data_IF_027034229056
#
_entry.id   IF_027034229056
#
_cell.length_a   1.000
_cell.length_b   1.000
_cell.length_c   1.000
_cell.angle_alpha   90.00
_cell.angle_beta   90.00
_cell.angle_gamma   90.00
#
_symmetry.space_group_name_H-M   'P 1'
#
loop_
_entity.id
_entity.type
_entity.pdbx_description
1 polymer ?
#
# COMPACT_ATOMS: atom_id res chain seq x y z
N UNK A 1 4.41 1.06 5.02
CA UNK A 1 4.20 -0.42 6.17
C UNK A 1 3.68 -1.90 5.23
N UNK A 2 4.11 -3.01 5.76
CA UNK A 2 3.74 -4.26 5.25
C UNK A 2 2.84 -5.02 6.05
N UNK A 3 2.13 -5.60 5.03
CA UNK A 3 0.44 -5.82 5.58
C UNK A 3 -0.08 -7.57 5.10
N UNK A 4 0.77 -8.18 5.55
CA UNK A 4 0.38 -9.53 4.65
C UNK A 4 -1.26 -9.98 4.63
N UNK A 5 -2.43 -9.05 5.55
CA UNK A 5 -3.79 -9.47 5.49
C UNK A 5 -4.28 -8.56 4.76
N UNK A 6 -3.91 -7.60 3.73
CA UNK A 6 -4.40 -7.07 2.62
C UNK A 6 -4.38 -7.36 1.40
N UNK A 7 -4.98 -7.46 0.98
CA UNK A 7 -5.01 -8.21 -0.70
C UNK A 7 -4.87 -7.68 -1.48
N UNK A 8 -4.74 -6.57 -1.35
CA UNK A 8 -3.62 -5.28 -2.39
C UNK A 8 -2.88 -4.02 -1.55
N UNK A 9 -2.16 -3.90 -2.87
CA UNK A 9 -0.95 -2.60 -2.19
C UNK A 9 -1.79 -1.73 -1.78
N UNK A 10 -2.20 -0.68 -0.83
CA UNK A 10 -2.49 0.72 -0.89
C UNK A 10 -2.22 1.58 -0.55
N UNK A 11 -2.40 2.33 -1.22
CA UNK A 11 -1.75 4.09 -1.05
C UNK A 11 -2.52 5.20 -0.04
N UNK A 12 -2.29 5.60 0.89
CA UNK A 12 -2.53 6.80 1.73
C UNK A 12 -3.56 7.97 0.24
N UNK A 13 -4.48 8.15 0.91
CA UNK A 13 -5.30 9.22 -0.13
C UNK A 13 -4.44 10.41 -0.26
N UNK A 14 -4.01 10.92 1.14
CA UNK A 14 -2.98 12.84 1.76
C UNK A 14 -1.82 12.11 0.72
N UNK A 15 -1.12 11.00 0.71
CA UNK A 15 -0.06 10.84 0.21
C UNK A 15 -0.09 10.94 -1.56
N UNK A 16 -1.05 9.87 -1.58
CA UNK A 16 -1.75 10.34 -3.60
C UNK A 16 -1.76 11.81 -4.03
N UNK A 17 -2.42 12.52 -3.15
CA UNK A 17 -2.51 13.67 -3.80
C UNK A 17 -1.53 14.60 -2.81
N UNK A 18 -0.49 14.69 -2.71
CA UNK A 18 0.92 15.55 -1.84
C UNK A 18 1.70 15.33 -3.55
N UNK A 19 1.98 13.91 -3.79
CA UNK A 19 2.55 13.43 -5.13
C UNK A 19 1.82 14.04 -6.51
N UNK A 20 0.45 14.37 -6.93
CA UNK A 20 0.05 14.87 -7.56
C UNK A 20 -0.47 13.73 -8.85
N UNK A 21 -0.64 12.71 -8.28
CA UNK A 21 -0.35 10.74 -9.17
C UNK A 21 -2.27 10.99 -8.91
N UNK A 22 -2.42 10.98 -10.62
CA UNK A 22 -3.80 10.67 -11.01
C UNK A 22 -4.11 9.59 -10.53
N UNK A 23 -5.68 9.75 -10.34
CA UNK A 23 -6.54 8.67 -9.81
C UNK A 23 -8.15 8.75 -10.68
N UNK A 24 -8.45 7.03 -10.56
CA UNK A 24 -10.03 6.60 -11.37
C UNK A 24 -10.57 6.09 -10.22
N UNK A 25 -11.80 6.88 -10.47
CA UNK A 25 -12.81 5.59 -9.33
C UNK A 25 -12.97 4.29 -9.79
N UNK A 26 -13.64 3.52 -9.19
CA UNK A 26 -13.99 1.88 -9.33
C UNK A 26 -15.05 1.54 -8.84
N UNK A 27 -16.24 0.79 -9.23
CA UNK A 27 -17.20 0.07 -8.27
C UNK A 27 -16.99 -0.36 -7.68
N UNK A 28 -15.45 -0.71 -7.13
CA UNK A 28 -15.31 -1.81 -6.13
C UNK A 28 -15.12 -0.87 -4.79
N UNK A 29 -15.60 -2.20 -3.41
CA UNK A 29 -15.17 -1.28 -2.50
C UNK A 29 -14.36 -2.20 -1.39
N UNK A 30 -13.63 -1.75 -0.41
CA UNK A 30 -12.74 -2.18 0.29
C UNK A 30 -13.72 -2.29 1.75
N UNK A 31 -13.25 -3.10 2.47
CA UNK A 31 -13.60 -3.84 3.72
C UNK A 31 -12.37 -3.70 4.13
N UNK A 32 -11.81 -3.45 5.25
CA UNK A 32 -10.67 -3.73 6.24
C UNK A 32 -11.39 -3.76 7.98
N UNK A 33 -10.85 -3.94 8.69
CA UNK A 33 -10.89 -3.91 9.90
C UNK A 33 -11.44 -2.25 10.38
N UNK A 34 -12.21 -2.15 10.88
CA UNK A 34 -12.67 -0.78 11.26
C UNK A 34 -12.94 0.20 9.81
N UNK A 35 -12.73 -0.03 9.01
CA UNK A 35 -12.94 0.59 7.40
C UNK A 35 -13.75 -0.10 6.32
N UNK A 36 -14.90 0.49 6.14
CA UNK A 36 -15.87 0.51 4.96
C UNK A 36 -15.96 1.36 4.42
N UNK A 37 -15.18 1.37 2.99
CA UNK A 37 -15.23 2.13 1.55
C UNK A 37 -15.69 2.11 0.61
N UNK A 38 -17.08 2.83 -0.15
CA UNK A 38 -17.22 1.87 -1.52
C UNK A 38 -16.78 3.62 -2.39
N UNK A 39 -16.45 3.02 -3.85
CA UNK A 39 -15.90 3.82 -4.52
C UNK A 39 -14.79 3.62 -4.20
N UNK A 40 -13.69 3.01 -3.84
CA UNK A 40 -12.54 3.22 -4.02
C UNK A 40 -11.86 3.25 -5.11
N UNK A 41 -11.10 4.79 -4.83
CA UNK A 41 -9.85 4.95 -5.79
C UNK A 41 -9.10 4.23 -6.39
N UNK A 42 -8.14 4.29 -7.29
CA UNK A 42 -7.32 3.53 -7.89
C UNK A 42 -6.30 4.21 -8.40
N UNK A 43 -4.71 4.32 -8.55
CA UNK A 43 -4.04 4.72 -8.82
C UNK A 43 -2.83 3.70 -9.73
N UNK A 44 -2.05 4.39 -11.34
CA UNK A 44 -1.44 3.69 -11.66
C UNK A 44 0.07 4.21 -11.93
N UNK A 45 0.31 3.43 -10.58
CA UNK A 45 2.31 3.39 -10.23
C UNK A 45 2.78 3.05 -11.42
N UNK A 46 3.95 3.98 -12.14
CA UNK A 46 4.78 3.83 -12.95
C UNK A 46 5.86 2.36 -12.53
N UNK A 47 5.99 3.54 -11.47
CA UNK A 47 7.64 2.41 -11.02
C UNK A 47 7.54 2.20 -9.38
N UNK A 48 7.46 1.65 -8.92
CA UNK A 48 7.09 0.76 -6.99
C UNK A 48 8.42 -0.05 -6.93
N UNK A 49 9.80 0.99 -6.04
CA UNK A 49 10.74 -0.04 -6.04
C UNK A 49 10.98 -0.36 -4.59
N UNK A 50 11.44 -1.65 -4.38
CA UNK A 50 10.87 -1.96 -3.04
C UNK A 50 12.70 -2.42 -2.98
N UNK A 51 13.17 -2.18 -2.17
CA UNK A 51 14.88 -2.83 -2.26
C UNK A 51 15.55 -2.94 -3.45
N UNK A 52 15.71 -3.96 -3.92
CA UNK A 52 16.12 -4.32 -5.34
C UNK A 52 15.02 -4.84 -6.32
N UNK A 53 14.06 -4.67 -5.90
CA UNK A 53 12.53 -5.11 -6.43
C UNK A 53 12.07 -4.20 -7.09
N UNK A 54 11.82 -4.04 -8.50
CA UNK A 54 10.77 -3.17 -9.62
C UNK A 54 9.60 -3.86 -10.07
N UNK A 55 8.33 -2.75 -9.30
CA UNK A 55 6.97 -3.28 -10.15
C UNK A 55 6.97 -2.31 -10.78
N UNK A 56 6.31 -2.20 -12.01
CA UNK A 56 6.26 -1.97 -13.18
C UNK A 56 4.57 -1.77 -13.13
N UNK A 57 3.99 -0.33 -14.20
CA UNK A 57 2.73 -0.43 -14.36
C UNK A 57 1.40 -0.77 -13.37
N UNK A 58 1.48 -0.51 -11.88
CA UNK A 58 0.67 -1.91 -11.54
C UNK A 58 -0.13 -0.68 -10.93
N UNK A 59 -1.60 -1.29 -11.04
CA UNK A 59 -2.74 -0.51 -10.16
C UNK A 59 -2.61 -0.32 -8.67
N UNK A 60 -3.08 0.36 -8.06
CA UNK A 60 -3.09 0.45 -6.53
C UNK A 60 -4.23 0.84 -5.56
N UNK A 61 -4.88 0.60 -5.04
CA UNK A 61 -6.00 1.59 -4.21
C UNK A 61 -5.61 2.40 -3.63
N UNK A 62 -6.31 3.20 -3.46
CA UNK A 62 -6.33 4.87 -2.77
C UNK A 62 -7.44 5.03 -1.76
N UNK A 63 -6.52 4.60 -0.71
CA UNK A 63 -7.72 4.66 0.64
C UNK A 63 -7.49 5.50 1.63
N UNK A 64 -8.91 6.51 2.42
CA UNK A 64 -8.14 7.17 3.43
C UNK A 64 -7.58 5.97 4.56
N UNK A 65 -6.78 6.34 5.35
CA UNK A 65 -5.90 5.03 5.89
C UNK A 65 -6.13 5.83 7.57
N UNK A 66 -6.56 7.01 7.94
CA UNK A 66 -6.57 7.46 8.85
C UNK A 66 -7.40 6.37 10.10
N UNK A 67 -8.39 5.05 9.50
CA UNK A 67 -9.31 4.65 10.53
C UNK A 67 -8.58 3.51 10.77
N UNK A 68 -7.28 2.95 9.90
CA UNK A 68 -6.54 1.79 10.00
C UNK A 68 -5.04 2.08 10.78
N UNK A 69 -4.26 3.07 10.14
CA UNK A 69 -2.93 3.42 10.51
C UNK A 69 -3.40 4.43 11.69
N UNK A 70 -2.51 4.08 12.91
CA UNK A 70 -2.90 4.98 14.28
C UNK A 70 -1.24 5.15 14.57
N UNK A 71 -1.13 5.72 15.94
CA UNK A 71 0.06 6.24 16.40
C UNK A 71 0.88 7.03 15.68
N UNK A 72 0.38 8.16 15.31
CA UNK A 72 1.60 9.22 14.24
C UNK A 72 1.91 9.02 12.89
N UNK A 73 1.76 7.66 12.20
CA UNK A 73 2.46 7.13 11.52
C UNK A 73 2.44 7.64 9.98
N UNK A 74 1.25 8.01 10.23
CA UNK A 74 0.40 8.76 8.72
C UNK A 74 1.10 10.49 9.16
N UNK A 75 1.47 10.90 10.21
CA UNK A 75 2.30 12.29 9.93
C UNK A 75 3.60 12.60 10.13
N UNK A 76 4.03 10.61 10.66
CA UNK A 76 5.54 10.79 10.81
C UNK A 76 7.00 11.65 10.17
N UNK A 77 8.06 11.33 10.39
CA UNK A 77 9.11 11.60 8.93
C UNK A 77 9.74 10.54 9.22
N UNK A 78 9.93 9.87 7.96
CA UNK A 78 8.92 9.70 6.52
C UNK A 78 7.42 9.54 7.14
N UNK A 79 6.61 10.07 6.37
CA UNK A 79 5.23 9.40 6.78
C UNK A 79 4.97 8.01 6.11
N UNK A 80 4.05 7.52 6.87
CA UNK A 80 3.45 6.34 6.11
C UNK A 80 3.00 6.53 4.80
N UNK A 81 3.21 5.77 3.63
CA UNK A 81 2.91 6.15 2.22
C UNK A 81 1.82 5.77 1.83
N UNK A 82 1.15 4.39 2.67
CA UNK A 82 0.68 3.36 2.07
C UNK A 82 1.44 2.23 2.67
N UNK A 83 0.35 0.40 2.47
CA UNK A 83 0.65 -0.71 2.74
C UNK A 83 0.89 -1.53 1.58
N UNK A 84 2.35 -2.01 1.43
CA UNK A 84 2.41 -3.07 0.72
C UNK A 84 1.58 -4.54 1.25
N UNK A 85 0.96 -5.27 0.38
CA UNK A 85 -0.13 -5.98 0.53
C UNK A 85 0.58 -7.48 0.22
N UNK A 86 -0.58 -8.26 0.49
CA UNK A 86 0.17 -9.62 0.63
C UNK A 86 0.03 -10.17 -1.36
N UNK A 87 -0.42 -9.40 -1.89
CA UNK A 87 -0.51 -9.88 -3.41
C UNK A 87 1.04 -9.67 -3.91
N UNK A 88 1.38 -8.34 -3.71
CA UNK A 88 3.13 -8.10 -3.77
C UNK A 88 4.26 -9.27 -2.96
N UNK A 89 3.73 -9.67 -1.85
CA UNK A 89 4.29 -10.60 -1.21
C UNK A 89 4.51 -11.98 -1.56
N UNK A 90 3.40 -12.34 -1.77
CA UNK A 90 3.01 -13.79 -2.26
C UNK A 90 3.81 -13.73 -4.11
N UNK A 91 3.68 -13.10 -4.90
CA UNK A 91 4.51 -13.05 -5.82
C UNK A 91 5.84 -12.78 -6.18
N UNK A 92 6.21 -12.00 -5.08
CA UNK A 92 8.22 -12.02 -5.14
C UNK A 92 8.49 -12.68 -3.83
N UNK A 93 7.41 -14.02 -3.61
CA UNK A 93 8.18 -14.63 -2.33
C UNK A 93 8.70 -14.26 -1.46
N UNK A 94 7.20 -12.99 -0.63
CA UNK A 94 8.01 -12.24 0.52
C UNK A 94 8.23 -13.19 1.94
N UNK A 95 9.42 -13.39 2.30
CA UNK A 95 9.79 -13.49 3.52
C UNK A 95 9.88 -12.27 4.29
N UNK A 96 9.20 -12.52 5.75
CA UNK A 96 9.39 -11.23 6.48
C UNK A 96 10.55 -11.79 8.28
N UNK A 97 11.64 -11.52 8.12
CA UNK A 97 12.39 -11.71 9.29
C UNK A 97 12.12 -10.68 10.46
N UNK A 98 11.60 -11.44 11.20
CA UNK A 98 11.21 -10.27 12.12
C UNK A 98 12.34 -9.73 13.17
N UNK A 99 13.44 -10.69 13.37
CA UNK A 99 14.40 -11.15 14.08
C UNK A 99 15.46 -9.97 13.32
N UNK A 100 15.85 -10.02 12.06
CA UNK A 100 16.43 -8.57 11.70
C UNK A 100 15.82 -7.65 10.96
N UNK A 101 14.76 -7.80 11.15
CA UNK A 101 13.41 -6.49 10.43
C UNK A 101 13.95 -6.38 9.23
N UNK A 102 14.05 -7.50 8.78
CA UNK A 102 14.14 -7.11 7.20
C UNK A 102 13.01 -8.27 6.34
N UNK A 103 12.75 -7.41 5.01
CA UNK A 103 12.13 -8.38 3.99
C UNK A 103 12.64 -8.55 2.63
N UNK A 104 12.56 -10.10 2.83
CA UNK A 104 13.59 -10.26 1.88
C UNK A 104 12.23 -10.23 0.50
N UNK A 105 12.71 -10.15 -0.92
CA UNK A 105 11.69 -10.59 -1.99
C UNK A 105 12.76 -10.99 -2.98
N UNK A 106 12.17 -11.91 -3.61
CA UNK A 106 12.42 -12.62 -5.34
C UNK A 106 12.35 -11.79 -6.29
N UNK A 107 13.27 -11.70 -6.89
CA UNK A 107 13.37 -10.80 -8.02
C UNK A 107 12.56 -11.41 -9.26
#
# INVERSE_FOLDING_TARGET
MIDTGSFATLLHRSFVRRMRIATRETPFSSSAVNLKERGVQVARIRKLSVGAVDIIGKEVGVIDLEGLIHGGLLRGSPPVAGLLGGEILNRHHGIIDFGTRTLYLKR
#
